data_IF_054698907957
#
_entry.id   IF_054698907957
#
_cell.length_a   1.000
_cell.length_b   1.000
_cell.length_c   1.000
_cell.angle_alpha   90.00
_cell.angle_beta   90.00
_cell.angle_gamma   90.00
#
_symmetry.space_group_name_H-M   'P 1'
#
loop_
_entity.id
_entity.type
_entity.pdbx_description
1 polymer ?
#
# COMPACT_ATOMS: atom_id res chain seq x y z
N UNK A 1 -2.83 -14.71 2.38
CA UNK A 1 -4.29 -13.63 3.24
C UNK A 1 -5.00 -14.70 3.42
N UNK A 2 -6.21 -14.87 5.19
CA UNK A 2 -7.41 -15.37 5.46
C UNK A 2 -8.52 -14.94 4.88
N UNK A 3 -8.77 -15.73 3.46
CA UNK A 3 -10.37 -15.02 2.66
C UNK A 3 -11.33 -14.66 3.40
N UNK A 4 -11.51 -15.49 5.02
CA UNK A 4 -11.97 -15.37 5.89
C UNK A 4 -12.33 -13.80 6.48
N UNK A 5 -11.48 -13.46 6.46
CA UNK A 5 -11.89 -12.26 7.48
C UNK A 5 -11.78 -11.21 6.87
N UNK A 6 -11.84 -11.11 5.19
CA UNK A 6 -12.16 -9.54 4.62
C UNK A 6 -12.70 -10.20 2.47
N UNK A 7 -14.15 -11.26 3.21
CA UNK A 7 -14.81 -11.47 2.53
C UNK A 7 -15.65 -10.64 1.16
N UNK A 8 -15.42 -9.14 1.75
CA UNK A 8 -15.90 -8.07 0.86
C UNK A 8 -14.76 -7.41 -0.38
N UNK A 9 -13.64 -7.87 0.44
CA UNK A 9 -12.32 -7.39 -0.48
C UNK A 9 -11.97 -8.11 -1.66
N UNK A 10 -12.39 -9.54 -1.88
CA UNK A 10 -12.36 -10.16 -2.83
C UNK A 10 -12.91 -10.05 -4.08
N UNK A 11 -14.78 -10.15 -3.47
CA UNK A 11 -15.86 -10.58 -4.19
C UNK A 11 -16.23 -9.60 -5.27
N UNK A 12 -15.49 -7.97 -4.83
CA UNK A 12 -15.72 -6.85 -5.78
C UNK A 12 -15.04 -6.84 -6.77
N UNK A 13 -14.54 -7.37 -7.76
CA UNK A 13 -13.60 -7.24 -9.07
C UNK A 13 -14.32 -6.95 -10.53
N UNK A 14 -16.10 -6.23 -10.34
CA UNK A 14 -16.55 -5.96 -11.46
C UNK A 14 -17.37 -4.58 -11.73
N UNK A 15 -17.60 -4.58 -9.95
CA UNK A 15 -18.72 -3.40 -10.51
C UNK A 15 -17.59 -1.77 -9.37
N UNK A 16 -16.86 -2.26 -8.46
CA UNK A 16 -15.64 -1.18 -8.48
C UNK A 16 -14.55 -0.51 -9.27
N UNK A 17 -14.30 -1.97 -9.91
CA UNK A 17 -13.24 -2.01 -11.27
C UNK A 17 -13.83 -0.80 -12.44
N UNK A 18 -15.23 -0.96 -12.89
CA UNK A 18 -15.73 0.30 -13.64
C UNK A 18 -16.06 1.41 -12.81
N UNK A 19 -15.71 1.64 -12.21
CA UNK A 19 -15.70 2.92 -11.84
C UNK A 19 -14.29 3.88 -11.43
N UNK A 20 -13.74 3.15 -10.51
CA UNK A 20 -12.46 3.03 -10.60
C UNK A 20 -11.35 3.50 -11.88
N UNK A 21 -11.25 4.93 -12.25
CA UNK A 21 -10.27 5.18 -13.00
C UNK A 21 -8.64 5.64 -12.71
N UNK A 22 -7.75 5.29 -12.88
CA UNK A 22 -6.54 6.14 -12.46
C UNK A 22 -6.62 7.31 -13.33
N UNK A 23 -5.91 8.31 -12.81
CA UNK A 23 -5.58 9.19 -13.51
C UNK A 23 -3.97 9.35 -14.01
N UNK A 24 -3.20 8.56 -13.21
CA UNK A 24 -1.51 8.80 -13.73
C UNK A 24 -1.36 7.90 -15.19
N UNK A 25 -0.83 9.17 -15.53
CA UNK A 25 -0.47 8.52 -17.31
C UNK A 25 1.35 8.35 -17.37
N UNK A 26 1.97 8.29 -16.13
CA UNK A 26 2.93 7.71 -16.59
C UNK A 26 3.61 6.79 -16.86
N UNK A 27 4.60 6.49 -17.27
CA UNK A 27 5.05 5.36 -18.55
C UNK A 27 5.13 4.10 -17.08
N UNK A 28 5.57 2.90 -17.57
CA UNK A 28 5.65 1.82 -16.46
C UNK A 28 7.14 1.91 -16.10
N UNK A 29 8.00 2.10 -16.84
CA UNK A 29 9.44 2.33 -15.95
C UNK A 29 9.73 3.36 -16.20
N UNK A 30 9.11 4.28 -15.56
CA UNK A 30 9.03 5.30 -14.98
C UNK A 30 8.49 5.44 -13.95
N UNK A 31 7.71 4.85 -13.40
CA UNK A 31 6.61 4.50 -12.31
C UNK A 31 7.42 3.28 -11.41
N UNK A 32 8.37 2.23 -12.36
CA UNK A 32 9.21 1.33 -11.48
C UNK A 32 10.27 2.44 -10.88
N UNK A 33 10.93 3.46 -11.36
CA UNK A 33 12.12 4.32 -10.62
C UNK A 33 11.28 4.48 -9.67
N UNK A 34 10.46 5.17 -10.51
CA UNK A 34 9.54 6.20 -8.43
C UNK A 34 9.28 5.38 -7.30
N UNK A 35 8.62 3.93 -7.66
CA UNK A 35 8.69 2.81 -6.78
C UNK A 35 10.24 2.72 -5.98
N UNK A 36 10.93 2.40 -6.84
CA UNK A 36 12.31 2.26 -6.16
C UNK A 36 12.84 3.72 -5.47
N UNK A 37 12.85 4.71 -6.02
CA UNK A 37 13.46 5.51 -5.66
C UNK A 37 12.56 6.41 -4.42
N UNK A 38 11.02 5.89 -4.43
CA UNK A 38 10.03 6.60 -2.80
C UNK A 38 10.89 5.54 -1.97
N UNK A 39 10.82 4.16 -2.30
CA UNK A 39 11.39 3.23 -0.62
C UNK A 39 12.89 3.83 -0.36
N UNK A 40 13.62 4.35 -1.33
CA UNK A 40 14.99 4.64 -0.91
C UNK A 40 15.20 5.81 -0.25
N UNK A 41 14.45 7.33 -0.71
CA UNK A 41 14.59 8.07 -0.35
C UNK A 41 13.48 9.08 0.39
N UNK A 42 12.22 8.60 0.55
CA UNK A 42 10.99 9.16 0.46
C UNK A 42 10.63 8.74 2.11
N UNK A 43 10.20 7.52 1.41
CA UNK A 43 9.77 6.70 2.58
C UNK A 43 10.13 6.23 3.84
N UNK A 44 9.66 6.93 5.17
CA UNK A 44 10.29 6.55 6.44
C UNK A 44 10.03 5.29 7.08
N UNK A 45 10.74 4.32 6.58
CA UNK A 45 10.74 3.05 7.29
C UNK A 45 10.51 2.84 8.52
N UNK A 46 11.04 4.25 9.89
CA UNK A 46 11.10 3.67 11.43
C UNK A 46 9.99 4.40 11.71
N UNK A 47 9.36 5.14 10.58
CA UNK A 47 7.73 5.87 11.36
C UNK A 47 6.89 4.95 11.10
N UNK A 48 6.82 4.57 9.47
CA UNK A 48 5.41 4.10 9.02
C UNK A 48 5.45 2.53 8.49
N UNK A 49 4.38 1.95 8.39
CA UNK A 49 4.05 0.89 7.81
C UNK A 49 3.41 0.87 6.63
N UNK A 50 3.63 -0.12 5.84
CA UNK A 50 3.44 -0.24 4.40
C UNK A 50 1.61 -0.78 4.32
N UNK A 51 1.08 -0.45 4.47
CA UNK A 51 -0.43 -0.94 3.84
C UNK A 51 -1.01 -0.40 2.61
N UNK A 52 -1.88 -1.50 2.28
CA UNK A 52 -2.94 -1.12 1.09
C UNK A 52 -4.46 -1.02 1.54
N UNK A 53 -4.70 -1.62 2.59
CA UNK A 53 -6.03 -1.41 3.26
C UNK A 53 -6.21 -0.22 3.67
N UNK A 54 -5.74 1.04 3.69
CA UNK A 54 -5.94 2.45 3.89
C UNK A 54 -5.50 3.46 3.33
N UNK A 55 -6.03 4.51 2.70
CA UNK A 55 -5.22 5.16 2.20
C UNK A 55 -4.48 6.61 3.02
N UNK A 56 -4.91 6.67 3.95
CA UNK A 56 -3.84 7.32 5.27
C UNK A 56 -2.88 6.92 6.17
N UNK A 57 -1.28 7.34 6.02
CA UNK A 57 -0.73 6.59 6.04
C UNK A 57 -0.67 5.65 8.14
N UNK A 58 -0.15 4.41 8.31
CA UNK A 58 0.01 3.94 9.44
C UNK A 58 0.79 4.32 9.96
N UNK A 59 0.99 4.54 11.47
CA UNK A 59 2.11 4.83 12.18
C UNK A 59 1.96 3.29 13.08
N UNK A 60 3.60 3.07 12.78
CA UNK A 60 4.30 2.01 13.79
C UNK A 60 3.56 1.99 15.57
N UNK A 61 3.87 2.73 15.78
CA UNK A 61 3.34 2.82 17.36
C UNK A 61 1.99 2.80 17.22
N UNK A 62 1.18 2.90 16.58
CA UNK A 62 -0.58 2.49 16.55
C UNK A 62 -0.17 0.94 16.50
N UNK A 63 0.77 0.00 15.88
CA UNK A 63 0.46 -0.84 15.51
C UNK A 63 1.50 -1.77 16.91
N UNK A 64 2.05 -1.52 17.70
CA UNK A 64 3.07 -1.74 18.83
C UNK A 64 4.39 -2.50 18.32
N UNK A 65 4.51 -2.27 16.34
CA UNK A 65 5.74 -2.91 15.94
C UNK A 65 7.08 -2.05 15.76
N UNK A 66 7.95 -2.55 17.02
CA UNK A 66 9.34 -1.81 16.89
C UNK A 66 10.65 -2.52 16.40
N UNK A 67 10.16 -3.78 15.89
CA UNK A 67 11.69 -4.56 15.81
C UNK A 67 12.04 -4.45 14.30
N UNK A 68 11.00 -3.94 13.46
CA UNK A 68 11.87 -4.59 11.68
C UNK A 68 11.95 -3.53 11.26
N UNK A 69 12.97 -3.13 10.13
CA UNK A 69 13.24 -1.98 9.31
C UNK A 69 12.05 -2.13 8.42
N UNK A 70 11.54 -2.78 7.99
CA UNK A 70 10.15 -2.34 6.95
C UNK A 70 9.00 -3.76 7.57
N UNK A 71 8.29 -2.67 7.50
CA UNK A 71 6.43 -3.56 8.49
C UNK A 71 5.94 -3.29 7.20
N UNK A 72 4.84 -4.23 6.69
CA UNK A 72 3.87 -4.61 5.75
C UNK A 72 2.89 -5.09 6.61
N UNK A 73 1.34 -4.59 6.25
CA UNK A 73 0.21 -5.33 6.26
C UNK A 73 -0.97 -5.37 5.58
#
# INVERSE_FOLDING_TARGET
MNENRYPEFFRVSNEYSRQWKSKNTTEVELLFLQLLSYYVKTFNTKQFVISIQTRMPVVKIDKNWHSKKLLVE
#
